data_IF_108193642420
#
_entry.id   IF_108193642420
#
_cell.length_a   1.000
_cell.length_b   1.000
_cell.length_c   1.000
_cell.angle_alpha   90.00
_cell.angle_beta   90.00
_cell.angle_gamma   90.00
#
_symmetry.space_group_name_H-M   'P 1'
#
loop_
_entity.id
_entity.type
_entity.pdbx_description
1 polymer ?
#
# COMPACT_ATOMS: atom_id res chain seq x y z
N UNK A 1 3.17 11.75 -1.43
CA UNK A 1 1.86 11.57 -1.66
C UNK A 1 0.97 12.35 -0.64
N UNK A 2 -0.56 12.56 -0.96
CA UNK A 2 -1.69 12.31 0.11
C UNK A 2 -2.26 10.76 0.37
N UNK A 3 -2.31 11.00 1.80
CA UNK A 3 -3.04 9.28 1.66
C UNK A 3 -4.37 9.93 2.43
N UNK A 4 -5.79 8.95 2.00
CA UNK A 4 -6.59 9.07 2.23
C UNK A 4 -7.21 7.64 2.64
N UNK A 5 -7.93 7.34 3.74
CA UNK A 5 -8.40 6.29 4.29
C UNK A 5 -10.34 6.75 3.48
N UNK A 6 -10.30 5.44 2.89
CA UNK A 6 -11.83 5.54 2.04
C UNK A 6 -12.63 4.38 2.40
N UNK A 7 -13.88 4.79 3.56
CA UNK A 7 -15.01 3.76 3.12
C UNK A 7 -15.81 4.00 2.14
N UNK A 8 -16.15 2.56 1.50
CA UNK A 8 -17.12 2.44 0.47
C UNK A 8 -18.44 1.30 0.74
N UNK A 9 -19.39 2.20 0.95
CA UNK A 9 -20.78 1.43 1.26
C UNK A 9 -21.60 1.24 -0.44
N UNK A 10 -21.69 -0.11 -0.11
CA UNK A 10 -21.98 -0.79 -1.47
C UNK A 10 -23.31 -2.18 -1.18
N UNK A 11 -24.44 -1.64 -2.26
CA UNK A 11 -25.31 -3.10 -2.52
C UNK A 11 -25.27 -3.85 -3.21
N UNK A 12 -25.45 -5.23 -3.35
CA UNK A 12 -25.53 -5.65 -4.75
C UNK A 12 -26.90 -6.17 -4.82
N UNK A 13 -27.35 -6.14 -6.08
CA UNK A 13 -28.80 -7.29 -6.09
C UNK A 13 -28.96 -7.93 -5.26
N UNK A 14 -30.29 -8.03 -3.99
CA UNK A 14 -30.57 -9.70 -3.27
C UNK A 14 -29.31 -9.60 -2.19
N UNK A 15 -28.45 -8.67 -1.84
CA UNK A 15 -27.65 -8.89 -0.64
C UNK A 15 -27.88 -7.17 0.22
N UNK A 16 -27.62 -7.82 1.67
CA UNK A 16 -27.35 -6.65 2.53
C UNK A 16 -26.40 -5.53 2.38
N UNK A 17 -25.93 -4.60 2.87
CA UNK A 17 -25.22 -3.26 2.60
C UNK A 17 -23.74 -4.07 3.01
N UNK A 18 -23.11 -3.44 1.97
CA UNK A 18 -21.45 -4.25 1.70
C UNK A 18 -20.78 -2.99 2.38
N UNK A 19 -19.32 -3.04 3.17
CA UNK A 19 -18.41 -1.76 3.57
C UNK A 19 -17.22 -2.37 3.32
N UNK A 20 -16.83 -1.79 2.27
CA UNK A 20 -14.96 -2.17 2.41
C UNK A 20 -14.19 -0.61 2.65
N UNK A 21 -13.00 -1.21 3.31
CA UNK A 21 -12.15 0.27 3.29
C UNK A 21 -11.04 0.14 2.42
N UNK A 22 -10.18 1.18 2.22
CA UNK A 22 -9.17 1.08 1.34
C UNK A 22 -8.33 2.52 1.50
N UNK A 23 -7.17 1.93 1.38
CA UNK A 23 -5.85 3.45 1.11
C UNK A 23 -5.86 3.85 0.21
N UNK A 24 -6.25 5.00 -0.40
CA UNK A 24 -6.02 5.53 -1.81
C UNK A 24 -4.56 6.57 -1.37
N UNK A 25 -3.50 6.47 -1.96
CA UNK A 25 -2.15 7.38 -2.47
C UNK A 25 -2.72 8.06 -3.65
N UNK A 26 -2.10 9.56 -3.56
CA UNK A 26 -1.78 10.01 -4.59
C UNK A 26 -0.98 11.02 -4.41
N UNK A 27 -0.59 11.42 -6.15
CA UNK A 27 0.44 12.46 -6.10
C UNK A 27 0.30 13.59 -5.82
N UNK A 28 1.44 14.35 -4.83
CA UNK A 28 0.92 16.25 -4.70
C UNK A 28 1.35 16.45 -5.40
N UNK A 29 -0.13 17.40 -6.53
CA UNK A 29 -0.17 18.02 -7.53
C UNK A 29 0.35 19.33 -7.85
N UNK A 30 0.58 19.82 -6.62
CA UNK A 30 0.55 21.87 -6.73
C UNK A 30 1.87 22.23 -5.52
N UNK A 31 3.02 22.73 -5.48
CA UNK A 31 3.77 23.19 -4.18
C UNK A 31 5.16 23.25 -5.29
N UNK A 32 6.10 24.49 -4.54
CA UNK A 32 7.52 24.52 -4.85
C UNK A 32 7.93 23.02 -4.76
N UNK A 33 7.61 21.88 -4.06
CA UNK A 33 8.11 20.66 -4.17
C UNK A 33 7.88 19.84 -5.50
N UNK A 34 6.78 20.09 -6.17
CA UNK A 34 6.21 19.16 -7.34
C UNK A 34 7.97 19.55 -8.34
N UNK A 35 8.16 20.93 -8.62
CA UNK A 35 9.17 21.01 -9.56
C UNK A 35 10.30 20.61 -9.46
N UNK A 36 10.75 20.20 -8.02
CA UNK A 36 12.28 19.41 -7.70
C UNK A 36 11.95 17.96 -7.71
N UNK A 37 10.56 17.40 -7.35
CA UNK A 37 10.29 16.07 -7.60
C UNK A 37 9.78 15.41 -8.37
N UNK A 38 9.62 16.65 -9.53
CA UNK A 38 9.64 15.77 -11.18
C UNK A 38 10.52 15.31 -11.91
N UNK A 39 11.45 15.63 -11.57
CA UNK A 39 12.66 15.29 -12.00
C UNK A 39 13.14 14.13 -12.01
N UNK A 40 12.96 13.55 -10.68
CA UNK A 40 13.48 12.29 -10.05
C UNK A 40 13.05 11.14 -9.83
N UNK A 41 11.48 11.09 -10.85
CA UNK A 41 11.08 9.75 -10.50
C UNK A 41 10.27 9.65 -9.57
N UNK A 42 10.33 10.47 -8.33
CA UNK A 42 9.80 9.88 -7.39
C UNK A 42 8.40 8.86 -6.84
N UNK A 43 8.01 10.30 -7.16
CA UNK A 43 6.53 9.46 -7.76
C UNK A 43 6.00 7.93 -7.68
N UNK A 44 6.68 7.63 -8.77
CA UNK A 44 7.01 6.41 -9.82
C UNK A 44 7.64 5.31 -9.24
N UNK A 45 8.12 5.06 -8.13
CA UNK A 45 8.71 3.98 -7.33
C UNK A 45 8.07 3.05 -6.59
N UNK A 46 7.34 3.73 -5.71
CA UNK A 46 6.03 3.04 -4.87
C UNK A 46 5.24 1.91 -6.05
N UNK A 47 4.58 2.97 -6.94
CA UNK A 47 3.50 2.23 -7.81
C UNK A 47 4.20 0.89 -8.80
N UNK A 48 5.65 1.73 -9.03
CA UNK A 48 6.15 0.21 -9.63
C UNK A 48 6.64 -1.01 -8.71
N UNK A 49 6.93 -0.71 -7.59
CA UNK A 49 7.47 -2.18 -6.70
C UNK A 49 5.95 -2.70 -6.49
N UNK A 50 4.81 -2.14 -6.41
CA UNK A 50 3.14 -2.60 -6.16
C UNK A 50 2.91 -3.04 -7.83
N UNK A 51 3.37 -2.88 -8.93
CA UNK A 51 2.58 -3.27 -9.84
C UNK A 51 3.52 -4.39 -10.37
N UNK A 52 4.41 -4.27 -10.29
CA UNK A 52 5.51 -5.13 -11.21
C UNK A 52 6.82 -5.92 -10.38
N UNK A 53 6.91 -5.90 -9.41
CA UNK A 53 7.93 -6.16 -8.65
C UNK A 53 7.47 -6.92 -7.33
N UNK A 54 6.34 -6.68 -6.60
CA UNK A 54 5.59 -7.33 -5.78
C UNK A 54 5.04 -8.68 -5.92
N UNK A 55 4.59 -8.64 -7.24
CA UNK A 55 3.40 -10.07 -8.09
C UNK A 55 4.52 -10.54 -8.29
N UNK A 56 5.85 -10.14 -8.89
CA UNK A 56 6.93 -11.49 -9.61
C UNK A 56 7.52 -11.91 -8.10
N UNK A 57 7.78 -11.14 -7.19
CA UNK A 57 8.81 -12.11 -5.44
C UNK A 57 6.83 -12.91 -5.21
N UNK A 58 6.17 -12.79 -5.03
CA UNK A 58 4.80 -13.11 -4.68
C UNK A 58 4.71 -14.56 -4.98
N UNK A 59 4.91 -14.80 -6.98
CA UNK A 59 4.89 -15.64 -7.38
C UNK A 59 5.96 -16.48 -7.37
N UNK A 60 7.05 -16.01 -7.06
CA UNK A 60 8.29 -17.25 -6.75
C UNK A 60 8.11 -17.72 -5.24
N UNK A 61 7.83 -17.01 -4.60
CA UNK A 61 7.95 -17.20 -2.93
C UNK A 61 6.99 -17.81 -2.38
N UNK A 62 5.61 -17.26 -2.86
CA UNK A 62 4.31 -17.52 -2.68
C UNK A 62 3.96 -17.11 -1.10
N UNK A 63 4.37 -16.13 -1.08
CA UNK A 63 4.50 -15.23 0.07
C UNK A 63 4.03 -14.05 -0.30
N UNK A 64 2.52 -13.20 0.14
CA UNK A 64 2.23 -11.54 0.26
C UNK A 64 2.76 -10.43 1.21
N UNK A 65 3.63 -10.07 0.31
CA UNK A 65 4.41 -8.83 0.71
C UNK A 65 3.94 -7.52 1.35
N UNK A 66 3.02 -7.03 0.81
CA UNK A 66 2.17 -6.10 0.92
C UNK A 66 0.69 -5.88 0.88
N UNK A 67 0.03 -4.95 1.48
CA UNK A 67 -1.72 -4.92 0.50
C UNK A 67 -1.71 -5.19 -0.55
N UNK A 68 -2.84 -5.43 -0.93
CA UNK A 68 -3.34 -5.99 -2.29
C UNK A 68 -3.63 -4.82 -2.70
N UNK A 69 -3.04 -3.75 -4.38
CA UNK A 69 -3.41 -3.24 -5.12
C UNK A 69 -4.68 -3.68 -5.70
N UNK A 70 -5.25 -2.36 -5.58
CA UNK A 70 -6.70 -2.26 -7.36
C UNK A 70 -6.41 -1.36 -7.92
N UNK A 71 -7.07 -1.47 -9.00
CA UNK A 71 -6.90 -0.31 -10.46
C UNK A 71 -7.28 0.84 -10.06
N UNK A 72 -6.08 2.07 -9.64
CA UNK A 72 -6.30 3.37 -9.84
C UNK A 72 -6.20 4.23 -11.29
N UNK A 73 -7.21 5.22 -11.89
CA UNK A 73 -7.10 5.96 -12.63
C UNK A 73 -6.06 6.89 -12.49
N UNK A 74 -5.10 7.56 -11.44
CA UNK A 74 -4.90 8.87 -11.38
C UNK A 74 -3.34 8.37 -11.46
N UNK A 75 -2.71 8.64 -13.08
CA UNK A 75 -1.21 8.73 -13.01
C UNK A 75 -0.21 8.55 -11.59
N UNK A 76 0.41 7.51 -11.44
CA UNK A 76 1.40 7.36 -10.12
C UNK A 76 0.00 7.19 -8.72
N UNK A 77 -1.34 6.79 -8.56
CA UNK A 77 -1.90 6.88 -8.15
C UNK A 77 -2.35 5.21 -7.58
N UNK A 78 -2.18 4.64 -6.05
CA UNK A 78 -2.33 3.55 -5.51
C UNK A 78 -4.21 3.84 -4.46
N UNK A 79 -4.55 2.55 -5.23
CA UNK A 79 -5.55 2.15 -4.37
C UNK A 79 -5.17 1.06 -3.63
N UNK A 80 -5.25 0.85 -2.22
CA UNK A 80 -4.71 -0.55 -1.54
C UNK A 80 -6.12 -0.96 -0.64
N UNK A 81 -5.57 -2.10 -0.24
CA UNK A 81 -6.62 -2.64 0.88
C UNK A 81 -5.74 -1.73 1.98
N UNK A 82 -7.31 -1.71 2.96
CA UNK A 82 -6.87 -1.41 4.23
C UNK A 82 -6.52 -2.37 5.11
N UNK A 83 -5.26 -2.36 5.54
CA UNK A 83 -4.98 -3.47 5.97
C UNK A 83 -4.99 -3.73 7.89
N UNK A 84 -5.51 -2.11 8.14
CA UNK A 84 -6.66 -1.88 9.60
C UNK A 84 -7.43 -3.35 9.61
N UNK A 85 -8.07 -3.03 8.74
CA UNK A 85 -9.55 -4.04 8.75
C UNK A 85 -9.38 -5.44 8.97
N UNK A 86 -7.95 -5.81 8.21
CA UNK A 86 -7.12 -7.07 8.55
C UNK A 86 -6.54 -7.66 9.98
N UNK A 87 -6.85 -6.70 10.80
CA UNK A 87 -6.00 -6.46 12.09
C UNK A 87 -4.49 -6.21 12.48
N UNK A 88 -4.16 -5.47 11.05
CA UNK A 88 -2.68 -5.09 10.97
C UNK A 88 -2.96 -3.44 11.69
N UNK A 89 -1.26 -3.55 12.62
CA UNK A 89 -0.75 -2.60 13.61
C UNK A 89 0.07 -1.97 13.66
N UNK A 90 0.14 -0.61 13.10
CA UNK A 90 1.19 0.41 13.06
C UNK A 90 1.63 0.37 14.36
N UNK A 91 3.23 0.18 14.15
CA UNK A 91 4.12 -0.18 15.33
C UNK A 91 4.60 1.11 15.62
N UNK A 92 4.70 1.61 17.40
CA UNK A 92 5.06 3.07 17.48
C UNK A 92 6.60 2.92 16.48
N UNK A 93 6.78 4.15 15.80
CA UNK A 93 8.19 3.72 15.03
C UNK A 93 9.50 4.44 16.39
N UNK A 94 9.32 4.93 17.49
CA UNK A 94 9.71 4.90 18.59
C UNK A 94 9.97 4.28 19.66
N UNK A 95 9.74 3.59 19.85
CA UNK A 95 9.85 2.19 20.53
C UNK A 95 10.60 1.06 20.24
N UNK A 96 10.68 1.29 18.68
CA UNK A 96 11.72 0.49 18.02
C UNK A 96 10.95 -1.08 18.00
N UNK A 97 11.56 -1.74 17.51
CA UNK A 97 10.49 -3.28 17.03
C UNK A 97 11.22 -4.24 18.23
N UNK A 98 10.45 -5.31 18.71
CA UNK A 98 10.82 -6.41 19.83
C UNK A 98 11.23 -7.01 18.90
N UNK A 99 11.94 -8.23 19.31
CA UNK A 99 13.13 -9.21 18.81
C UNK A 99 11.72 -10.44 18.03
N UNK A 100 10.21 -10.44 18.36
CA UNK A 100 9.96 -10.88 18.09
C UNK A 100 9.51 -10.72 16.25
N UNK A 101 9.47 -9.39 16.29
CA UNK A 101 8.87 -8.44 14.82
C UNK A 101 9.91 -8.42 13.89
N UNK A 102 11.69 -8.13 14.49
CA UNK A 102 12.74 -8.11 14.28
C UNK A 102 13.05 -9.88 13.36
N UNK A 103 12.34 -10.98 13.84
CA UNK A 103 12.48 -12.04 13.45
C UNK A 103 12.01 -12.06 12.34
N UNK A 104 10.47 -11.64 12.07
CA UNK A 104 9.62 -11.62 10.84
C UNK A 104 10.07 -10.63 10.00
N UNK A 105 10.78 -9.78 9.88
CA UNK A 105 11.60 -9.24 9.21
C UNK A 105 12.90 -9.54 8.73
N UNK A 106 13.18 -10.09 9.36
CA UNK A 106 14.65 -10.70 8.70
C UNK A 106 14.43 -11.46 7.46
N UNK A 107 13.33 -12.62 8.08
CA UNK A 107 12.95 -13.81 7.64
C UNK A 107 11.68 -13.35 6.45
N UNK A 108 11.50 -12.44 6.46
CA UNK A 108 11.03 -11.84 5.18
C UNK A 108 11.95 -11.24 4.22
N UNK A 109 13.03 -10.57 4.76
CA UNK A 109 13.66 -9.96 3.41
C UNK A 109 14.85 -10.87 3.28
N UNK A 110 14.78 -11.92 3.78
CA UNK A 110 15.56 -13.07 3.28
C UNK A 110 14.87 -13.62 1.78
N UNK A 111 13.36 -13.59 1.95
CA UNK A 111 12.55 -14.11 0.73
C UNK A 111 13.02 -13.45 -0.25
N UNK A 112 13.22 -11.98 -0.76
CA UNK A 112 14.09 -11.33 -1.44
C UNK A 112 15.12 -11.41 -2.55
#
# INVERSE_FOLDING_TARGET
SQLYRVRVEYSIAGSGIQVNSFIVKVPISKGVITKYLENAEFFGKEPRIYKELLPKFSKLTNYEFGPRLFRCPVKNGMILRDMLEEGYVLCEKFKQLDFAHCKIVYTTLAKF
#
